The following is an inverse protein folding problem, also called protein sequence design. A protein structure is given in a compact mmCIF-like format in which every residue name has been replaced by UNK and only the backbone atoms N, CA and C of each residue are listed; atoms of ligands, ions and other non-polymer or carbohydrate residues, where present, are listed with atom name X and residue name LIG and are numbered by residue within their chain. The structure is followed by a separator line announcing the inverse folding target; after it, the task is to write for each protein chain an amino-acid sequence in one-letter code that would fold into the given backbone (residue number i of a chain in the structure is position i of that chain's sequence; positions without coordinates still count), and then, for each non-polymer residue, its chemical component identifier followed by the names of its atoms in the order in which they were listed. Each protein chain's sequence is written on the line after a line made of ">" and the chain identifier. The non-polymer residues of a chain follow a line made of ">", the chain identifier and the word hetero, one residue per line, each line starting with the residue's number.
data_IF_686308909823
#
_entry.id   IF_686308909823
#
_cell.length_a   1.000
_cell.length_b   1.000
_cell.length_c   1.000
_cell.angle_alpha   90.00
_cell.angle_beta   90.00
_cell.angle_gamma   90.00
#
_symmetry.space_group_name_H-M   'P 1'
#
loop_
_entity.id
_entity.type
_entity.pdbx_description
1 polymer ?
#
# COMPACT_ATOMS: atom_id res chain seq x y z
N UNK A 1 20.30 8.09 19.97
CA UNK A 1 19.04 9.60 19.79
C UNK A 1 19.75 10.62 18.68
N UNK A 2 20.43 11.22 18.84
CA UNK A 2 20.89 12.19 17.81
C UNK A 2 21.41 11.67 16.26
N UNK A 3 21.35 10.24 15.94
CA UNK A 3 21.33 9.53 14.64
C UNK A 3 19.59 9.59 14.34
N UNK A 4 19.12 9.40 15.16
CA UNK A 4 17.72 9.02 15.04
C UNK A 4 17.07 9.94 14.67
N UNK A 5 17.30 11.41 14.66
CA UNK A 5 16.94 12.74 14.60
C UNK A 5 17.21 12.87 13.08
N UNK A 6 18.37 12.54 12.42
CA UNK A 6 18.81 12.65 11.26
C UNK A 6 17.95 11.69 10.21
N UNK A 7 17.82 10.45 10.83
CA UNK A 7 17.43 9.21 10.08
C UNK A 7 15.60 9.82 10.03
N UNK A 8 15.03 10.53 11.12
CA UNK A 8 13.88 10.62 11.04
C UNK A 8 13.63 11.93 9.99
N UNK A 9 14.37 12.76 9.74
CA UNK A 9 14.16 13.59 8.76
C UNK A 9 14.34 13.31 7.40
N UNK A 10 15.43 12.52 6.74
CA UNK A 10 15.15 11.08 5.63
C UNK A 10 14.49 10.37 5.69
N UNK A 11 13.43 9.91 6.70
CA UNK A 11 12.37 8.70 6.56
C UNK A 11 11.08 9.94 6.37
N UNK A 12 11.22 11.41 6.74
CA UNK A 12 10.08 11.52 5.98
C UNK A 12 9.97 12.32 4.79
N UNK A 13 11.30 12.34 4.28
CA UNK A 13 11.29 12.49 3.01
C UNK A 13 10.97 11.35 2.03
N UNK A 14 11.50 10.33 2.76
CA UNK A 14 11.38 9.25 1.80
C UNK A 14 10.40 8.37 1.63
N UNK A 15 9.18 8.98 3.04
CA UNK A 15 8.22 8.62 3.43
C UNK A 15 6.87 8.96 1.93
N UNK A 16 7.67 10.46 1.88
CA UNK A 16 6.55 11.27 1.04
C UNK A 16 6.98 11.00 -0.20
N UNK A 17 7.92 10.66 -0.84
CA UNK A 17 8.90 9.73 -1.96
C UNK A 17 7.83 8.46 -2.28
N UNK A 18 7.19 7.66 -1.41
CA UNK A 18 6.85 6.36 -0.74
C UNK A 18 5.71 6.72 -1.24
N UNK A 19 4.82 7.38 -0.25
CA UNK A 19 3.45 7.93 -0.95
C UNK A 19 2.92 8.12 -2.50
N UNK A 20 3.89 8.85 -3.00
CA UNK A 20 3.96 9.25 -4.34
C UNK A 20 3.85 8.26 -5.23
N UNK A 21 4.92 7.05 -5.15
CA UNK A 21 5.23 6.02 -5.85
C UNK A 21 4.29 5.33 -5.73
N UNK A 22 3.55 5.26 -4.55
CA UNK A 22 2.56 4.22 -4.48
C UNK A 22 1.05 4.45 -4.94
N UNK A 23 0.81 5.69 -5.06
CA UNK A 23 -0.22 5.96 -6.25
C UNK A 23 -0.07 6.52 -7.29
N UNK A 24 1.63 6.30 -7.87
CA UNK A 24 1.63 6.02 -9.44
C UNK A 24 1.34 4.86 -10.01
N UNK A 25 1.81 3.97 -9.01
CA UNK A 25 1.78 2.06 -9.29
C UNK A 25 0.00 1.89 -8.64
N UNK A 26 -0.30 2.26 -8.34
CA UNK A 26 -1.54 1.74 -7.87
C UNK A 26 -1.99 2.41 -9.62
N UNK A 27 -1.82 3.66 -9.83
CA UNK A 27 -2.51 3.93 -11.10
C UNK A 27 -2.51 3.53 -12.50
N UNK A 28 -1.02 2.60 -12.64
CA UNK A 28 -0.71 1.52 -13.67
C UNK A 28 -1.63 0.61 -13.41
N UNK A 29 -1.37 -0.07 -12.21
CA UNK A 29 -2.28 -1.53 -12.22
C UNK A 29 -3.58 -1.19 -12.61
N UNK A 30 -3.97 -0.14 -11.97
CA UNK A 30 -5.92 0.22 -12.61
C UNK A 30 -5.72 0.25 -13.82
N UNK A 31 -4.98 0.55 -14.57
CA UNK A 31 -5.21 0.43 -16.34
C UNK A 31 -4.40 -1.05 -16.50
N UNK A 32 -3.55 -1.48 -16.16
CA UNK A 32 -3.33 -2.90 -16.67
C UNK A 32 -4.46 -3.76 -16.29
N UNK A 33 -4.91 -3.35 -15.17
CA UNK A 33 -5.79 -4.44 -14.61
C UNK A 33 -7.30 -4.47 -14.87
N UNK A 34 -7.34 -3.00 -15.98
CA UNK A 34 -8.84 -3.09 -16.43
C UNK A 34 -9.85 -2.66 -15.38
N UNK A 35 -10.07 -2.05 -14.44
CA UNK A 35 -10.45 -1.81 -13.65
C UNK A 35 -11.54 -0.45 -13.62
N UNK A 36 -11.73 0.22 -14.92
CA UNK A 36 -12.34 1.65 -15.23
C UNK A 36 -14.19 0.53 -15.68
N UNK A 37 -14.07 -0.80 -15.71
CA UNK A 37 -15.27 -1.45 -15.42
C UNK A 37 -15.56 -1.92 -14.53
N UNK A 38 -15.34 -1.61 -13.28
CA UNK A 38 -15.92 -1.14 -12.13
C UNK A 38 -15.62 -0.10 -11.28
N UNK A 39 -14.90 0.74 -11.72
CA UNK A 39 -14.62 2.44 -10.91
C UNK A 39 -14.87 2.74 -11.97
N UNK A 40 -15.72 4.37 -11.86
CA UNK A 40 -15.48 5.19 -13.24
C UNK A 40 -14.45 6.28 -13.48
N UNK A 41 -13.39 5.68 -12.54
CA UNK A 41 -12.18 6.64 -12.59
C UNK A 41 -10.71 6.01 -11.85
N UNK A 42 -9.95 6.07 -12.01
CA UNK A 42 -8.57 5.82 -10.80
C UNK A 42 -9.15 6.57 -9.50
N UNK A 43 -9.49 8.04 -9.43
CA UNK A 43 -9.59 8.74 -8.16
C UNK A 43 -10.61 8.05 -7.67
N UNK A 44 -11.73 7.18 -8.07
CA UNK A 44 -12.80 6.98 -7.74
C UNK A 44 -12.38 5.49 -6.65
N UNK A 45 -11.51 5.01 -7.42
CA UNK A 45 -10.53 3.70 -6.77
C UNK A 45 -9.62 4.12 -5.64
N UNK A 46 -8.98 5.01 -5.52
CA UNK A 46 -8.25 5.55 -4.44
C UNK A 46 -8.77 6.29 -3.41
N UNK A 47 -10.10 6.94 -3.95
CA UNK A 47 -10.63 7.15 -2.64
C UNK A 47 -11.20 6.39 -1.64
N UNK A 48 -11.17 4.85 -2.50
CA UNK A 48 -12.08 4.22 -1.36
C UNK A 48 -11.02 3.12 -0.76
N UNK A 49 -9.95 3.02 -1.76
CA UNK A 49 -8.37 2.47 -0.90
C UNK A 49 -8.14 2.54 0.05
N UNK A 50 -8.00 4.18 0.08
CA UNK A 50 -7.58 5.07 0.93
C UNK A 50 -7.59 4.36 2.54
N UNK A 51 -9.15 4.86 2.79
CA UNK A 51 -9.46 4.92 4.34
C UNK A 51 -9.46 3.05 4.32
N UNK A 52 -9.56 2.22 3.28
CA UNK A 52 -9.71 0.64 3.88
C UNK A 52 -8.30 0.37 4.47
N UNK A 53 -7.40 0.80 3.23
CA UNK A 53 -5.66 0.84 3.49
C UNK A 53 -5.70 1.27 5.28
N UNK A 54 -5.99 2.46 5.57
CA UNK A 54 -5.83 2.98 6.71
C UNK A 54 -6.50 2.06 7.65
N UNK A 55 -7.48 1.73 7.61
CA UNK A 55 -8.13 0.46 8.43
C UNK A 55 -7.31 -0.78 8.89
N UNK A 56 -6.88 -0.99 7.77
CA UNK A 56 -6.14 -2.07 8.12
C UNK A 56 -4.76 -2.52 8.47
N UNK A 57 -4.07 -1.20 8.43
CA UNK A 57 -2.83 -0.87 8.88
C UNK A 57 -2.97 -0.87 10.76
N UNK A 58 -3.97 -0.18 10.50
CA UNK A 58 -4.22 -0.08 11.88
C UNK A 58 -4.44 -1.18 12.62
N UNK A 59 -5.66 -1.80 12.08
CA UNK A 59 -5.36 -3.85 12.70
C UNK A 59 -4.16 -4.29 13.22
N UNK A 60 -3.47 -3.96 12.01
CA UNK A 60 -1.95 -4.58 11.72
C UNK A 60 -1.25 -4.30 12.73
N UNK A 61 -1.12 -2.92 12.92
CA UNK A 61 -0.26 -2.59 13.86
C UNK A 61 -0.86 -2.43 15.26
N UNK A 62 -2.14 -2.90 16.11
CA UNK A 62 -2.88 -3.72 16.91
C UNK A 62 -3.06 -5.38 17.46
N UNK A 63 -2.19 -6.05 16.07
CA UNK A 63 -1.68 -7.00 16.32
C UNK A 63 -3.01 -8.02 15.52
N UNK A 64 -4.57 -7.66 15.43
CA UNK A 64 -5.49 -8.18 15.39
C UNK A 64 -5.71 -9.01 13.98
N UNK A 65 -4.79 -8.58 12.40
CA UNK A 65 -4.81 -9.15 11.14
C UNK A 65 -3.07 -9.57 11.20
N UNK A 66 -2.88 -10.54 10.32
CA UNK A 66 -1.70 -10.89 9.80
C UNK A 66 -1.01 -10.04 8.60
N UNK A 67 -0.09 -9.91 8.39
CA UNK A 67 0.89 -9.09 7.49
C UNK A 67 -0.42 -9.26 5.33
N UNK A 68 -0.48 -10.94 5.35
CA UNK A 68 -1.13 -10.94 4.44
C UNK A 68 -2.57 -10.95 4.74
N UNK A 69 -3.03 -10.51 5.34
CA UNK A 69 -3.98 -10.07 5.64
C UNK A 69 -4.05 -8.75 5.33
N UNK A 70 -3.42 -7.69 5.48
CA UNK A 70 -3.44 -6.52 5.09
C UNK A 70 -3.07 -6.42 3.49
N UNK A 71 -1.98 -7.60 3.35
CA UNK A 71 -1.18 -7.01 1.93
C UNK A 71 -2.54 -7.18 1.02
N UNK A 72 -3.57 -8.34 1.03
CA UNK A 72 -4.05 -8.78 0.39
C UNK A 72 -5.92 -8.40 0.53
N UNK A 73 -5.94 -7.96 1.71
CA UNK A 73 -7.48 -7.31 1.95
C UNK A 73 -7.38 -5.93 1.51
N UNK A 74 -6.81 -5.43 2.01
CA UNK A 74 -6.69 -3.49 1.03
C UNK A 74 -7.47 -3.97 -0.09
N UNK A 75 -6.86 -4.39 -0.99
CA UNK A 75 -7.20 -4.84 -2.53
C UNK A 75 -8.36 -5.37 -2.73
N UNK A 76 -8.73 -6.76 -2.39
CA UNK A 76 -10.00 -7.70 -2.10
C UNK A 76 -10.75 -6.66 -1.81
N UNK A 77 -11.10 -5.97 -0.30
CA UNK A 77 -12.33 -4.83 0.21
C UNK A 77 -12.14 -4.06 -0.56
N UNK A 78 -11.41 -2.98 -1.16
CA UNK A 78 -11.74 -2.40 -2.35
C UNK A 78 -11.96 -2.56 -3.90
N UNK A 79 -11.73 -3.76 -3.86
CA UNK A 79 -12.38 -4.43 -5.39
C UNK A 79 -14.15 -4.83 -5.11
N UNK A 80 -14.32 -5.03 -3.47
CA UNK A 80 -15.99 -5.49 -2.98
C UNK A 80 -16.96 -4.50 -3.06
N UNK A 81 -16.27 -2.87 -2.84
CA UNK A 81 -16.56 -1.38 -3.09
C UNK A 81 -17.40 -1.44 -4.11
N UNK A 82 -17.27 -2.39 -5.48
CA UNK A 82 -17.63 -1.96 -6.63
C UNK A 82 -18.49 -3.34 -7.54
N UNK A 83 -18.34 -4.31 -6.29
CA UNK A 83 -18.94 -5.51 -7.05
C UNK A 83 -18.19 -6.59 -7.77
N UNK A 84 -16.67 -5.87 -7.16
CA UNK A 84 -15.91 -6.95 -7.66
C UNK A 84 -15.78 -7.68 -6.68
N UNK A 85 -15.76 -9.24 -6.46
CA UNK A 85 -15.46 -9.70 -5.21
C UNK A 85 -14.52 -11.10 -5.90
N UNK A 86 -13.22 -10.62 -5.78
CA UNK A 86 -12.03 -11.70 -6.24
C UNK A 86 -10.80 -11.74 -5.72
N UNK A 87 -10.83 -12.98 -4.81
CA UNK A 87 -9.95 -12.87 -4.06
C UNK A 87 -8.69 -13.07 -4.97
N UNK A 88 -9.06 -13.96 -5.71
CA UNK A 88 -7.34 -14.15 -6.49
C UNK A 88 -6.68 -12.99 -7.04
N UNK A 89 -7.65 -12.24 -7.95
CA UNK A 89 -7.31 -11.30 -8.38
C UNK A 89 -6.64 -10.15 -7.87
N UNK A 90 -7.28 -10.03 -6.24
CA UNK A 90 -6.45 -8.58 -4.97
C UNK A 90 -5.21 -9.35 -4.84
N UNK A 91 -5.02 -11.33 -5.08
CA UNK A 91 -3.32 -11.42 -4.37
C UNK A 91 -2.66 -11.36 -5.64
N UNK A 92 -2.75 -11.20 -6.87
CA UNK A 92 -2.32 -10.68 -7.77
C UNK A 92 -1.56 -9.54 -8.34
N UNK A 93 -2.53 -8.98 -7.86
CA UNK A 93 -2.58 -7.29 -8.06
C UNK A 93 -1.78 -6.75 -6.65
N UNK A 94 -1.63 -7.76 -5.57
CA UNK A 94 -1.46 -6.92 -4.58
C UNK A 94 0.03 -7.74 -4.62
N UNK A 95 0.61 -8.90 -5.23
CA UNK A 95 2.10 -9.25 -5.49
C UNK A 95 2.93 -8.59 -6.68
N UNK A 96 1.94 -8.39 -7.14
CA UNK A 96 2.28 -7.37 -8.63
C UNK A 96 2.59 -5.73 -7.82
N UNK A 97 1.75 -4.99 -7.24
CA UNK A 97 1.85 -3.76 -6.75
C UNK A 97 3.24 -4.47 -5.94
N UNK A 98 3.43 -4.65 -4.58
CA UNK A 98 4.61 -4.71 -3.89
C UNK A 98 6.09 -4.77 -5.13
N UNK A 99 5.49 -5.75 -6.25
CA UNK A 99 7.07 -5.73 -7.01
C UNK A 99 7.20 -4.49 -7.68
N UNK A 100 6.51 -4.16 -8.05
CA UNK A 100 6.08 -3.02 -9.44
C UNK A 100 6.87 -1.95 -8.36
N UNK A 101 6.06 -1.71 -7.29
CA UNK A 101 6.18 -0.04 -6.29
C UNK A 101 8.16 -0.24 -5.66
N UNK A 102 8.51 -1.49 -5.03
CA UNK A 102 9.98 -1.51 -5.12
C UNK A 102 10.90 -1.57 -5.86
N UNK A 103 10.34 -1.45 -7.41
CA UNK A 103 11.61 -1.21 -8.58
C UNK A 103 11.41 0.25 -8.56
N UNK A 104 10.46 1.22 -8.72
CA UNK A 104 10.27 2.20 -9.03
C UNK A 104 10.99 2.73 -7.78
N UNK A 105 11.18 2.68 -6.51
CA UNK A 105 12.20 3.33 -5.69
C UNK A 105 12.83 2.71 -5.69
N UNK A 106 14.50 3.08 -6.08
CA UNK A 106 15.35 2.17 -6.06
C UNK A 106 16.15 1.89 -4.35
N UNK A 107 16.09 2.92 -4.00
CA UNK A 107 17.01 3.45 -2.84
C UNK A 107 15.97 2.85 -1.61
N UNK A 108 14.47 2.31 -2.20
CA UNK A 108 13.31 1.85 -1.22
C UNK A 108 13.18 0.67 -0.88
N UNK A 109 14.28 -0.56 -1.34
CA UNK A 109 14.11 -1.85 -0.59
C UNK A 109 14.33 -1.51 0.81
N UNK A 110 15.33 -1.05 1.07
CA UNK A 110 15.92 -0.36 2.65
C UNK A 110 15.28 0.39 3.24
N UNK A 111 14.51 1.41 2.82
CA UNK A 111 13.63 2.54 3.62
C UNK A 111 12.14 1.57 3.54
N UNK A 112 11.80 0.40 2.70
CA UNK A 112 10.45 -0.01 3.14
C UNK A 112 10.62 -1.40 4.20
N UNK A 113 12.02 -1.62 4.21
CA UNK A 113 12.36 -3.00 5.70
C UNK A 113 12.09 -2.06 7.19
N UNK A 114 12.80 -0.60 6.50
CA UNK A 114 12.88 0.05 7.62
C UNK A 114 11.47 0.62 8.47
N UNK A 115 10.05 1.19 7.48
CA UNK A 115 8.85 1.33 7.82
C UNK A 115 8.72 0.20 8.67
N UNK A 116 8.46 -1.17 7.38
CA UNK A 116 7.83 -2.52 8.31
C UNK A 116 8.16 -2.46 9.75
N UNK A 117 9.91 -2.46 9.77
CA UNK A 117 10.67 -2.93 11.02
C UNK A 117 9.85 -1.41 12.35
N UNK A 118 9.69 -0.33 11.83
CA UNK A 118 9.81 0.96 13.17
C UNK A 118 7.84 0.97 13.38
N UNK A 119 7.40 0.41 12.26
CA UNK A 119 5.69 0.32 12.57
C UNK A 119 5.45 -0.77 13.83
N UNK A 120 6.05 -2.05 14.19
CA UNK A 120 5.95 -2.63 14.54
C UNK A 120 6.65 -2.47 16.41
N UNK A 121 7.48 -1.70 16.04
CA UNK A 121 7.93 -1.18 17.89
C UNK A 121 7.67 0.62 18.31
N UNK A 122 7.17 1.42 17.26
CA UNK A 122 6.74 2.67 17.18
C UNK A 122 5.32 2.65 17.71
N UNK A 123 4.66 1.88 17.07
CA UNK A 123 2.69 2.39 17.51
C UNK A 123 3.06 2.36 18.59
#
# INVERSE_FOLDING_TARGET
>A
MKKYRHLFFDLDHTLWDFATNERLTLNELFDKYDLRHYFKSFNEFYERYVPINASLWEKYRNWEIRKIDLSIGRFHQTFQTAGLDNIEMAELFSNEFVATNSQKTNVVPFTFDLLEYLKPHYT
#
